data_IF_660217233521
#
_entry.id   IF_660217233521
#
_cell.length_a   1.000
_cell.length_b   1.000
_cell.length_c   1.000
_cell.angle_alpha   90.00
_cell.angle_beta   90.00
_cell.angle_gamma   90.00
#
_symmetry.space_group_name_H-M   'P 1'
#
loop_
_entity.id
_entity.type
_entity.pdbx_description
1 polymer ?
#
# COMPACT_ATOMS: atom_id res chain seq x y z
N UNK A 1 11.14 21.61 -61.12
CA UNK A 1 11.35 20.40 -60.61
C UNK A 1 10.86 20.85 -59.01
N UNK A 2 11.01 21.74 -58.26
CA UNK A 2 10.83 21.71 -56.83
C UNK A 2 9.63 22.27 -56.23
N UNK A 3 8.21 22.80 -56.75
CA UNK A 3 6.59 22.88 -56.13
C UNK A 3 6.14 21.90 -55.98
N UNK A 4 6.48 20.75 -56.69
CA UNK A 4 5.55 19.40 -56.23
C UNK A 4 6.21 18.66 -54.89
N UNK A 5 7.67 18.62 -55.00
CA UNK A 5 7.92 17.71 -53.39
C UNK A 5 7.07 18.76 -52.23
N UNK A 6 7.25 19.75 -52.12
CA UNK A 6 6.49 20.78 -51.08
C UNK A 6 5.33 20.28 -50.56
N UNK A 7 4.38 20.05 -51.99
CA UNK A 7 2.84 20.23 -51.61
C UNK A 7 2.61 18.54 -51.04
N UNK A 8 3.56 17.83 -51.74
CA UNK A 8 3.35 16.44 -50.75
C UNK A 8 3.74 16.12 -49.70
N UNK A 9 4.41 16.94 -49.29
CA UNK A 9 5.18 16.47 -47.82
C UNK A 9 4.19 17.57 -47.17
N UNK A 10 3.40 18.59 -47.43
CA UNK A 10 2.31 19.18 -47.05
C UNK A 10 1.23 18.54 -46.42
N UNK A 11 0.77 17.85 -47.42
CA UNK A 11 -0.12 16.73 -47.37
C UNK A 11 -0.09 15.68 -46.56
N UNK A 12 1.34 14.83 -46.38
CA UNK A 12 1.40 14.12 -45.51
C UNK A 12 1.85 14.39 -43.93
N UNK A 13 2.13 15.69 -43.70
CA UNK A 13 2.09 16.28 -41.98
C UNK A 13 0.87 16.44 -41.57
N UNK A 14 -0.65 17.39 -42.63
CA UNK A 14 -1.15 17.52 -42.68
C UNK A 14 -2.43 15.64 -42.34
N UNK A 15 -1.76 14.82 -42.76
CA UNK A 15 -2.98 13.33 -42.98
C UNK A 15 -2.00 13.16 -41.41
N UNK A 16 -1.09 13.11 -40.80
CA UNK A 16 -0.36 12.38 -39.37
C UNK A 16 -1.11 13.51 -38.31
N UNK A 17 -0.99 14.52 -38.97
CA UNK A 17 -1.62 15.48 -37.44
C UNK A 17 -3.32 14.96 -37.51
N UNK A 18 -4.02 15.16 -38.65
CA UNK A 18 -5.47 14.38 -38.23
C UNK A 18 -5.47 13.37 -37.58
N UNK A 19 -4.90 12.12 -38.36
CA UNK A 19 -4.61 10.58 -37.11
C UNK A 19 -4.34 11.07 -36.01
N UNK A 20 -3.21 12.33 -35.46
CA UNK A 20 -3.18 12.31 -34.09
C UNK A 20 -4.21 12.78 -33.30
N UNK A 21 -5.17 13.48 -33.62
CA UNK A 21 -5.89 14.40 -33.12
C UNK A 21 -7.38 14.10 -33.31
N UNK A 22 -7.13 13.01 -34.72
CA UNK A 22 -8.85 11.91 -34.04
C UNK A 22 -8.81 11.17 -33.39
N UNK A 23 -7.10 9.84 -33.33
CA UNK A 23 -6.88 9.26 -32.54
C UNK A 23 -6.96 10.30 -30.75
N UNK A 24 -6.32 11.30 -30.55
CA UNK A 24 -6.53 12.03 -29.29
C UNK A 24 -8.37 12.22 -28.95
N UNK A 25 -9.17 12.51 -30.15
CA UNK A 25 -10.36 12.84 -30.12
C UNK A 25 -11.34 11.37 -29.11
N UNK A 26 -10.91 10.34 -30.22
CA UNK A 26 -11.57 8.94 -29.89
C UNK A 26 -11.08 9.04 -28.42
N UNK A 27 -9.79 9.02 -28.02
CA UNK A 27 -9.60 8.58 -26.72
C UNK A 27 -9.98 9.56 -25.40
N UNK A 28 -10.42 10.82 -25.78
CA UNK A 28 -11.25 11.74 -25.01
C UNK A 28 -12.33 11.68 -24.64
N UNK A 29 -13.06 11.10 -25.70
CA UNK A 29 -15.05 11.12 -25.95
C UNK A 29 -15.40 9.74 -25.20
N UNK A 30 -14.05 8.27 -25.18
CA UNK A 30 -14.74 7.05 -24.93
C UNK A 30 -13.74 6.86 -23.82
N UNK A 31 -13.90 7.08 -22.72
CA UNK A 31 -12.47 6.20 -21.99
C UNK A 31 -12.66 4.64 -21.06
N UNK A 32 -13.48 4.55 -21.45
CA UNK A 32 -14.45 3.39 -20.75
C UNK A 32 -13.81 2.65 -21.90
N UNK A 33 -13.79 2.71 -23.37
CA UNK A 33 -13.53 1.85 -24.27
C UNK A 33 -12.43 1.56 -24.26
N UNK A 34 -11.92 2.68 -23.95
CA UNK A 34 -10.23 2.49 -24.01
C UNK A 34 -9.88 1.91 -23.03
N UNK A 35 -10.01 1.87 -22.10
CA UNK A 35 -9.46 1.18 -20.68
C UNK A 35 -10.18 -0.04 -21.17
N UNK A 36 -10.79 -0.74 -21.88
CA UNK A 36 -11.76 -2.00 -22.44
C UNK A 36 -10.63 -2.80 -22.95
N UNK A 37 -10.22 -2.04 -24.33
CA UNK A 37 -9.37 -2.17 -25.11
C UNK A 37 -7.73 -2.38 -24.93
N UNK A 38 -7.61 -1.80 -24.00
CA UNK A 38 -6.02 -1.79 -23.13
C UNK A 38 -5.92 -2.56 -22.26
N UNK A 39 -7.00 -3.05 -21.64
CA UNK A 39 -7.14 -4.14 -20.69
C UNK A 39 -7.17 -5.72 -21.40
N UNK A 40 -7.51 -5.41 -22.81
CA UNK A 40 -7.30 -7.20 -23.35
C UNK A 40 -6.45 -7.31 -24.40
N UNK A 41 -5.41 -6.02 -24.30
CA UNK A 41 -4.33 -6.00 -24.62
C UNK A 41 -2.83 -6.42 -24.28
N UNK A 42 -3.33 -6.46 -22.69
CA UNK A 42 -2.55 -6.87 -21.87
C UNK A 42 -2.34 -8.22 -21.25
N UNK A 43 -1.18 -9.00 -21.85
CA UNK A 43 -0.93 -10.41 -21.69
C UNK A 43 -0.59 -10.11 -20.01
N UNK A 44 -1.69 -10.13 -18.80
CA UNK A 44 -0.96 -10.09 -17.84
C UNK A 44 -0.17 -11.92 -17.61
N UNK A 45 0.91 -11.68 -17.08
CA UNK A 45 1.75 -13.26 -16.58
C UNK A 45 1.29 -13.71 -15.08
N UNK A 46 1.55 -15.09 -14.67
CA UNK A 46 1.48 -15.22 -13.15
C UNK A 46 2.29 -14.83 -12.32
N UNK A 47 1.70 -14.25 -11.42
CA UNK A 47 2.79 -13.72 -10.43
C UNK A 47 3.61 -14.87 -10.06
N UNK A 48 4.81 -14.49 -10.04
CA UNK A 48 5.62 -15.50 -9.53
C UNK A 48 6.45 -14.99 -8.07
N UNK A 49 6.73 -16.21 -6.66
CA UNK A 49 7.04 -16.00 -5.81
C UNK A 49 8.47 -16.51 -5.94
N UNK A 50 9.53 -15.51 -5.28
CA UNK A 50 10.87 -16.12 -5.19
C UNK A 50 11.65 -16.67 -4.30
N UNK A 51 10.91 -16.83 -3.29
CA UNK A 51 11.06 -17.22 -2.07
C UNK A 51 10.27 -17.21 -0.49
N UNK A 52 10.77 -17.33 0.50
CA UNK A 52 9.71 -17.18 1.93
C UNK A 52 10.41 -16.27 2.46
N UNK A 53 10.02 -14.53 2.13
CA UNK A 53 10.11 -13.28 2.77
C UNK A 53 9.52 -13.50 4.06
N UNK A 54 8.01 -13.29 4.19
CA UNK A 54 7.68 -13.36 5.71
C UNK A 54 8.07 -14.06 6.59
N UNK A 55 9.23 -15.25 6.50
CA UNK A 55 9.99 -15.85 7.44
C UNK A 55 11.59 -15.04 8.05
N UNK A 56 11.63 -14.07 7.10
CA UNK A 56 12.69 -13.01 7.56
C UNK A 56 12.30 -12.09 8.24
N UNK A 57 11.14 -11.63 8.29
CA UNK A 57 10.61 -10.36 9.17
C UNK A 57 10.46 -10.90 10.74
N UNK A 58 11.50 -10.83 11.38
CA UNK A 58 11.72 -11.48 12.87
C UNK A 58 12.62 -9.91 13.70
N UNK A 59 12.45 -8.57 13.24
CA UNK A 59 12.70 -7.51 14.28
C UNK A 59 11.99 -7.83 15.53
N UNK A 60 13.00 -7.71 16.20
CA UNK A 60 12.57 -7.41 18.37
C UNK A 60 11.59 -6.19 18.59
N UNK A 61 10.81 -6.14 19.56
CA UNK A 61 9.82 -4.92 19.79
C UNK A 61 11.39 -4.04 20.55
N UNK A 62 12.52 -4.68 21.44
CA UNK A 62 13.66 -4.10 21.79
C UNK A 62 14.42 -3.66 21.33
N UNK A 63 13.95 -3.58 19.73
CA UNK A 63 14.74 -3.03 18.31
C UNK A 63 14.38 -1.73 17.95
N UNK A 64 13.23 -1.32 18.19
CA UNK A 64 12.81 -0.10 17.34
C UNK A 64 12.07 0.77 19.00
N UNK A 65 11.66 0.10 20.01
CA UNK A 65 10.66 0.59 20.78
C UNK A 65 10.96 1.71 21.17
N UNK A 66 12.91 2.34 22.20
CA UNK A 66 13.21 3.01 22.17
C UNK A 66 13.76 4.24 21.17
N UNK A 67 13.43 3.74 19.57
CA UNK A 67 13.87 4.45 18.73
C UNK A 67 12.02 5.86 18.53
N UNK A 68 11.18 4.86 18.55
CA UNK A 68 10.06 5.37 18.10
C UNK A 68 9.37 5.93 19.50
N UNK A 69 9.97 5.81 20.51
CA UNK A 69 9.29 6.64 21.98
C UNK A 69 10.06 8.18 21.99
N UNK A 70 11.37 7.73 21.19
CA UNK A 70 12.08 9.01 20.88
C UNK A 70 11.59 10.35 19.64
N UNK A 71 11.21 9.40 18.65
CA UNK A 71 11.39 10.01 17.17
C UNK A 71 9.61 10.35 17.18
N UNK A 72 9.22 9.19 17.18
CA UNK A 72 7.60 9.74 16.97
C UNK A 72 6.71 10.57 17.72
N UNK A 73 5.48 10.71 17.48
CA UNK A 73 4.62 11.38 18.44
C UNK A 73 4.40 11.45 19.63
N UNK A 74 4.03 12.27 20.71
CA UNK A 74 3.88 11.83 21.99
C UNK A 74 2.68 11.32 21.81
N UNK A 75 2.35 10.25 22.44
CA UNK A 75 0.85 9.50 22.64
C UNK A 75 -0.33 10.51 22.93
N UNK A 76 -1.08 10.19 22.01
CA UNK A 76 -2.70 10.63 22.57
C UNK A 76 -3.30 9.95 23.48
N UNK A 77 -4.40 10.86 23.87
CA UNK A 77 -4.95 10.75 25.49
C UNK A 77 -6.17 9.33 24.82
N UNK A 78 -7.32 10.12 23.72
CA UNK A 78 -8.23 9.75 23.35
C UNK A 78 -8.31 10.27 21.87
N UNK A 79 -9.63 10.27 21.08
CA UNK A 79 -9.99 10.77 19.92
C UNK A 79 -9.92 11.93 19.73
N UNK A 80 -10.71 12.67 20.72
CA UNK A 80 -10.70 14.13 20.78
C UNK A 80 -8.76 14.76 20.58
N UNK A 81 -7.79 13.97 20.89
CA UNK A 81 -6.83 14.45 21.05
C UNK A 81 -6.19 14.04 19.32
N UNK A 82 -6.29 13.15 19.09
CA UNK A 82 -5.86 12.61 18.01
C UNK A 82 -6.36 13.59 16.95
N UNK A 83 -7.44 13.87 16.58
CA UNK A 83 -8.20 15.13 15.55
C UNK A 83 -7.96 16.06 16.15
N UNK A 84 -7.42 16.79 17.14
CA UNK A 84 -6.24 18.08 17.44
C UNK A 84 -5.28 18.02 16.81
N UNK A 85 -4.10 17.01 16.46
CA UNK A 85 -2.97 16.79 15.72
C UNK A 85 -2.75 17.02 14.92
N UNK A 86 -1.96 18.41 14.60
CA UNK A 86 -1.20 18.77 13.23
C UNK A 86 0.15 18.00 12.71
N UNK A 87 0.46 16.88 13.33
CA UNK A 87 1.68 16.40 13.01
C UNK A 87 1.13 14.69 12.70
N UNK A 88 -0.22 14.27 12.87
CA UNK A 88 -0.92 13.49 12.40
C UNK A 88 -2.14 13.45 11.03
N UNK A 89 -1.73 12.60 10.44
CA UNK A 89 -2.28 12.39 9.24
C UNK A 89 -3.47 11.83 9.05
N UNK A 90 -4.55 12.01 8.69
CA UNK A 90 -5.71 11.01 8.19
C UNK A 90 -5.23 10.43 6.91
N UNK A 91 -5.77 8.82 7.32
CA UNK A 91 -5.20 7.89 6.00
C UNK A 91 -6.60 7.36 5.58
N UNK A 92 -6.80 7.37 4.30
CA UNK A 92 -8.01 6.73 3.80
C UNK A 92 -7.23 5.47 2.59
N UNK A 93 -7.91 5.02 1.93
CA UNK A 93 -8.02 3.78 1.71
C UNK A 93 -7.18 3.95 0.38
N UNK A 94 -5.58 3.38 -0.68
CA UNK A 94 -5.65 3.65 -1.75
C UNK A 94 -5.76 2.72 -2.90
N UNK A 95 -4.70 2.89 -4.10
CA UNK A 95 -5.37 2.02 -5.06
C UNK A 95 -4.99 0.38 -4.61
N UNK A 96 -3.95 0.76 -3.48
CA UNK A 96 -3.38 -0.78 -3.61
C UNK A 96 -3.56 -1.26 -2.51
N UNK A 97 -3.97 -0.80 -1.25
CA UNK A 97 -4.98 -1.09 -0.02
C UNK A 97 -6.11 -0.52 -0.11
N UNK A 98 -6.47 -1.05 1.34
CA UNK A 98 -7.69 -0.99 1.88
C UNK A 98 -7.52 -0.81 3.57
N UNK A 99 -8.55 -0.28 4.38
CA UNK A 99 -8.45 0.17 5.87
C UNK A 99 -9.59 -1.03 6.22
N UNK A 100 -9.69 -1.44 7.21
CA UNK A 100 -10.32 -2.83 7.58
C UNK A 100 -11.19 -1.89 8.70
N UNK A 101 -12.57 -2.26 9.48
CA UNK A 101 -12.57 -1.61 10.70
C UNK A 101 -11.90 -1.73 11.91
N UNK A 102 -11.73 -0.28 12.19
CA UNK A 102 -10.70 -0.02 13.64
C UNK A 102 -11.18 -0.24 14.99
N UNK A 103 -11.49 -1.13 15.28
CA UNK A 103 -11.91 -1.25 16.77
C UNK A 103 -11.12 -0.34 18.03
N UNK A 104 -9.89 -0.43 17.82
CA UNK A 104 -8.71 -0.21 18.43
C UNK A 104 -8.00 0.80 18.18
N UNK A 105 -7.76 1.30 16.94
CA UNK A 105 -6.90 2.09 16.75
C UNK A 105 -7.77 3.42 15.70
N UNK A 106 -7.14 4.17 15.08
CA UNK A 106 -7.62 5.17 14.27
C UNK A 106 -7.01 5.39 13.49
N UNK A 107 -7.63 5.99 11.98
CA UNK A 107 -6.85 5.81 10.48
C UNK A 107 -5.79 7.21 10.77
N UNK A 108 -5.02 7.05 11.47
CA UNK A 108 -3.85 8.29 11.08
C UNK A 108 -2.87 7.72 11.30
N UNK A 109 -1.60 8.57 10.73
CA UNK A 109 -0.30 8.05 10.70
C UNK A 109 0.60 9.56 10.99
N UNK A 110 1.69 9.38 11.45
CA UNK A 110 2.60 10.53 11.46
C UNK A 110 2.99 10.61 10.02
N UNK A 111 3.75 11.92 9.43
CA UNK A 111 4.53 11.83 8.66
C UNK A 111 5.14 10.67 7.95
N UNK A 112 6.09 10.39 8.91
CA UNK A 112 7.23 8.95 8.34
C UNK A 112 6.76 7.87 8.13
N UNK A 113 5.33 7.44 9.16
CA UNK A 113 4.34 6.43 8.90
C UNK A 113 3.49 6.19 7.25
N UNK A 114 2.78 7.37 7.38
CA UNK A 114 2.29 7.96 5.91
C UNK A 114 3.54 7.55 4.56
N UNK A 115 4.53 7.99 5.14
CA UNK A 115 5.43 7.99 3.90
C UNK A 115 5.90 6.72 3.68
N UNK A 116 6.37 5.80 5.33
CA UNK A 116 6.60 4.26 4.56
C UNK A 116 5.38 3.90 3.99
N UNK A 117 3.99 3.67 4.58
CA UNK A 117 2.88 2.67 4.01
C UNK A 117 2.57 3.58 2.16
N UNK A 118 3.17 4.62 2.08
CA UNK A 118 2.74 5.11 0.04
C UNK A 118 3.68 4.34 -0.17
N UNK A 119 5.53 3.95 -0.25
CA UNK A 119 6.36 3.53 -0.58
C UNK A 119 5.76 1.67 0.02
N UNK A 120 5.38 1.29 0.57
CA UNK A 120 4.88 -0.07 0.52
C UNK A 120 3.90 0.00 -0.41
N UNK A 121 2.67 0.82 -0.82
CA UNK A 121 1.63 0.88 -1.62
C UNK A 121 2.12 0.76 -2.83
N UNK A 122 3.17 1.85 -3.21
CA UNK A 122 4.05 1.82 -4.61
C UNK A 122 4.46 0.59 -4.77
N UNK A 123 5.77 0.02 -4.38
CA UNK A 123 6.35 -0.79 -4.80
C UNK A 123 5.82 -2.47 -4.39
N UNK A 124 4.80 -2.65 -3.93
CA UNK A 124 3.74 -3.39 -4.38
C UNK A 124 2.92 -3.53 -5.46
N UNK A 125 2.14 -2.51 -5.30
CA UNK A 125 1.50 -2.55 -7.00
C UNK A 125 2.57 -2.69 -7.96
N UNK A 126 3.82 -1.81 -8.08
CA UNK A 126 4.65 -1.88 -9.12
C UNK A 126 4.76 -3.82 -9.58
N UNK A 127 5.19 -4.27 -8.16
CA UNK A 127 5.11 -6.11 -8.54
C UNK A 127 4.32 -6.57 -8.79
N UNK A 128 2.45 -5.66 -9.03
CA UNK A 128 1.44 -6.46 -9.35
C UNK A 128 1.01 -6.26 -10.78
N UNK A 129 1.33 -4.80 -11.24
CA UNK A 129 0.86 -4.48 -11.98
C UNK A 129 1.03 -5.24 -13.56
N UNK A 130 2.04 -6.04 -14.05
CA UNK A 130 1.51 -6.73 -15.14
C UNK A 130 1.43 -8.45 -14.86
N UNK A 131 0.65 -8.38 -13.16
CA UNK A 131 0.33 -9.77 -13.39
C UNK A 131 -0.98 -10.23 -13.08
N UNK A 132 -1.35 -11.23 -12.74
CA UNK A 132 -2.61 -11.98 -12.75
C UNK A 132 -3.40 -11.20 -11.41
N UNK A 133 -2.65 -10.72 -10.63
CA UNK A 133 -2.86 -10.45 -8.98
C UNK A 133 -3.44 -8.82 -9.52
N UNK A 134 -3.21 -7.80 -10.46
CA UNK A 134 -2.75 -6.73 -10.68
C UNK A 134 -3.72 -5.64 -9.60
N UNK A 135 -5.16 -6.32 -9.85
CA UNK A 135 -6.45 -5.45 -9.29
C UNK A 135 -6.55 -6.03 -7.61
N UNK A 136 -5.34 -6.70 -7.02
CA UNK A 136 -5.47 -7.16 -5.64
C UNK A 136 -4.81 -5.93 -4.90
N UNK A 137 -5.61 -5.84 -3.34
CA UNK A 137 -5.20 -4.84 -2.27
C UNK A 137 -5.42 -5.79 -1.15
N UNK A 138 -4.00 -5.14 -0.10
CA UNK A 138 -3.47 -5.42 1.02
C UNK A 138 -4.27 -4.72 1.86
N UNK A 139 -4.89 -5.58 3.22
CA UNK A 139 -5.83 -4.77 4.03
C UNK A 139 -4.81 -4.30 5.63
N UNK A 140 -4.93 -3.06 5.59
CA UNK A 140 -4.66 -2.63 6.82
C UNK A 140 -5.83 -2.84 8.10
N UNK A 141 -5.32 -3.35 9.21
CA UNK A 141 -6.07 -3.82 10.82
C UNK A 141 -6.16 -3.00 11.51
N UNK A 142 -4.82 -2.35 11.98
CA UNK A 142 -4.54 -1.13 12.59
C UNK A 142 -3.62 -0.36 12.38
N UNK A 143 -3.81 1.03 12.76
CA UNK A 143 -2.98 2.60 12.54
C UNK A 143 -2.63 2.95 14.29
N UNK A 144 -2.39 3.87 14.23
CA UNK A 144 -2.86 4.67 15.43
C UNK A 144 -3.40 4.41 16.21
N UNK A 145 -2.96 3.91 17.86
CA UNK A 145 -3.95 3.95 19.09
C UNK A 145 -3.70 4.87 20.19
N UNK A 146 -4.45 5.47 20.87
CA UNK A 146 -4.67 6.23 21.88
C UNK A 146 -4.34 5.43 23.19
N UNK A 147 -4.10 6.04 24.31
CA UNK A 147 -3.72 5.65 25.64
C UNK A 147 -5.43 4.63 25.87
N UNK A 148 -6.50 5.32 25.48
CA UNK A 148 -7.57 4.66 25.99
C UNK A 148 -7.90 3.54 25.22
N UNK A 149 -7.10 3.31 23.60
CA UNK A 149 -8.10 2.14 22.59
C UNK A 149 -6.40 1.45 23.74
N UNK A 150 -5.55 2.06 23.88
CA UNK A 150 -4.57 0.42 24.81
C UNK A 150 -4.72 -0.06 25.72
N UNK A 151 -5.20 0.98 26.80
CA UNK A 151 -6.13 0.26 27.96
C UNK A 151 -7.50 -0.48 27.71
N UNK A 152 -8.51 -0.10 26.69
CA UNK A 152 -9.97 -0.92 26.35
C UNK A 152 -8.84 -2.28 25.76
N UNK A 153 -8.28 -2.56 24.74
CA UNK A 153 -7.29 -3.83 24.13
C UNK A 153 -6.79 -4.81 25.01
N UNK A 154 -6.10 -4.17 26.46
CA UNK A 154 -5.81 -4.76 27.51
C UNK A 154 -6.80 -5.79 28.31
N UNK A 155 -7.96 -4.92 28.13
CA UNK A 155 -9.13 -5.07 29.41
C UNK A 155 -9.90 -6.26 28.82
N UNK A 156 -9.46 -6.50 27.52
CA UNK A 156 -9.92 -7.98 26.43
C UNK A 156 -8.83 -9.05 26.04
N UNK A 157 -7.45 -8.38 25.99
CA UNK A 157 -6.69 -9.10 26.17
C UNK A 157 -5.35 -9.05 26.83
N UNK A 158 -4.97 -9.91 27.74
CA UNK A 158 -4.20 -10.11 28.70
C UNK A 158 -2.69 -9.63 28.15
N UNK A 159 -2.06 -10.19 26.80
CA UNK A 159 -1.06 -10.14 26.53
C UNK A 159 -0.83 -8.59 25.40
N UNK A 160 -1.74 -7.61 25.49
CA UNK A 160 -1.66 -6.35 25.21
C UNK A 160 0.00 -5.85 25.80
N UNK A 161 0.46 -4.86 25.59
CA UNK A 161 1.87 -3.89 25.58
C UNK A 161 1.67 -2.88 26.26
N UNK A 162 1.61 -2.67 27.34
CA UNK A 162 1.68 -0.86 28.08
C UNK A 162 2.40 0.00 27.29
N UNK A 163 3.52 -0.55 26.49
CA UNK A 163 4.73 0.13 25.41
C UNK A 163 4.08 0.02 24.05
N UNK A 164 3.14 0.29 23.41
CA UNK A 164 2.55 -0.23 21.80
C UNK A 164 3.38 0.69 21.27
N UNK A 165 3.53 0.29 20.15
CA UNK A 165 4.37 0.95 19.36
C UNK A 165 3.40 1.94 17.90
N UNK A 166 1.98 1.66 18.01
CA UNK A 166 0.77 2.07 17.83
C UNK A 166 0.59 3.64 18.33
N UNK A 167 1.06 3.03 19.51
CA UNK A 167 0.68 5.07 20.60
C UNK A 167 1.98 6.05 19.48
N UNK A 168 2.81 6.11 18.49
CA UNK A 168 3.87 7.06 18.46
C UNK A 168 3.78 7.43 16.94
N UNK A 169 2.60 7.00 16.24
CA UNK A 169 1.77 6.96 14.86
C UNK A 169 2.33 6.67 14.20
N UNK A 170 3.92 5.79 13.55
CA UNK A 170 5.02 5.26 13.36
C UNK A 170 4.48 3.76 12.50
N UNK A 171 3.32 3.08 13.36
CA UNK A 171 3.06 1.94 13.50
C UNK A 171 1.96 1.50 12.84
N UNK A 172 1.55 0.11 11.70
CA UNK A 172 0.77 -0.33 11.26
C UNK A 172 0.62 -1.68 11.06
N UNK A 173 -0.57 -2.36 11.10
CA UNK A 173 -0.66 -4.18 10.95
C UNK A 173 -1.07 -3.88 9.78
N UNK A 174 -0.55 -4.88 8.73
CA UNK A 174 -0.74 -5.54 7.95
C UNK A 174 -1.71 -6.89 7.87
N UNK A 175 -2.42 -7.39 7.55
CA UNK A 175 -3.10 -8.52 7.48
C UNK A 175 -2.55 -8.96 6.29
N UNK A 176 -1.77 -10.63 6.32
CA UNK A 176 -1.41 -11.92 5.42
C UNK A 176 -2.62 -12.86 4.84
N UNK A 177 -3.58 -13.13 5.76
CA UNK A 177 -4.49 -13.71 6.11
C UNK A 177 -5.81 -13.81 4.69
N UNK A 178 -5.90 -12.57 3.98
CA UNK A 178 -6.54 -11.97 3.55
C UNK A 178 -6.25 -10.81 2.48
N UNK A 179 -6.95 -10.74 1.59
CA UNK A 179 -6.61 -9.59 0.96
C UNK A 179 -7.61 -9.08 -0.42
N UNK A 180 -8.18 -8.24 -0.73
CA UNK A 180 -9.24 -8.16 -1.77
C UNK A 180 -8.71 -8.12 -3.48
N UNK A 181 -9.56 -8.19 -4.20
CA UNK A 181 -9.72 -8.18 -5.31
C UNK A 181 -10.56 -7.75 -6.04
N UNK A 182 -10.55 -6.75 -6.92
CA UNK A 182 -12.38 -6.42 -7.64
C UNK A 182 -12.84 -6.94 -8.71
N UNK A 183 -11.60 -8.29 -9.22
CA UNK A 183 -12.04 -8.76 -10.37
C UNK A 183 -12.19 -10.59 -10.21
N UNK A 184 -11.80 -10.83 -9.05
CA UNK A 184 -11.88 -12.22 -8.95
C UNK A 184 -11.91 -12.77 -7.00
N UNK A 185 -12.52 -13.73 -7.12
CA UNK A 185 -12.22 -14.56 -6.12
C UNK A 185 -11.17 -15.41 -5.37
N UNK A 186 -10.14 -14.54 -4.90
CA UNK A 186 -8.88 -15.09 -4.73
C UNK A 186 -8.82 -17.08 -3.56
N UNK A 187 -7.91 -17.40 -4.25
CA UNK A 187 -8.17 -18.52 -3.36
C UNK A 187 -6.58 -18.98 -2.82
N UNK A 188 -6.14 -19.82 -1.47
CA UNK A 188 -5.42 -19.99 -0.93
C UNK A 188 -3.86 -19.97 -1.71
N UNK A 189 -4.25 -20.10 -2.87
CA UNK A 189 -2.48 -20.01 -3.62
C UNK A 189 -2.43 -18.73 -3.93
N UNK A 190 -3.41 -17.93 -4.52
CA UNK A 190 -3.34 -16.73 -4.91
C UNK A 190 -2.70 -15.31 -3.60
N UNK A 191 -3.82 -16.04 -2.25
CA UNK A 191 -3.34 -15.40 -0.81
C UNK A 191 -1.98 -15.53 -0.58
N UNK A 192 -1.30 -16.74 -0.54
CA UNK A 192 0.16 -16.68 -0.24
C UNK A 192 0.88 -16.37 -1.32
N UNK A 193 0.86 -16.49 -2.41
CA UNK A 193 1.36 -15.43 -3.98
C UNK A 193 1.76 -13.86 -3.20
N UNK A 194 0.75 -12.87 -2.73
CA UNK A 194 0.26 -11.80 -2.81
C UNK A 194 0.72 -11.70 -1.08
N UNK A 195 0.99 -12.74 -0.78
CA UNK A 195 1.70 -12.47 1.26
C UNK A 195 2.63 -12.14 0.79
N UNK A 196 3.44 -13.47 0.13
CA UNK A 196 4.98 -13.66 -0.16
C UNK A 196 5.28 -12.59 -1.00
N UNK A 197 4.61 -12.03 -1.56
CA UNK A 197 5.19 -10.46 -2.82
C UNK A 197 5.02 -9.24 -1.84
N UNK A 198 4.28 -9.25 -0.59
CA UNK A 198 3.63 -7.81 0.22
C UNK A 198 5.44 -8.21 1.11
N UNK A 199 5.47 -9.38 1.94
CA UNK A 199 6.69 -9.58 2.58
C UNK A 199 7.79 -9.54 2.20
N UNK A 200 8.07 -9.51 0.35
CA UNK A 200 9.19 -9.38 -0.32
C UNK A 200 9.30 -7.57 0.14
N UNK A 201 8.06 -6.85 -0.17
CA UNK A 201 8.39 -5.01 -0.52
C UNK A 201 8.84 -4.67 1.06
N UNK A 202 8.30 -5.24 2.18
CA UNK A 202 8.58 -5.13 3.48
C UNK A 202 10.01 -5.12 3.98
N UNK A 203 10.25 -6.92 3.03
CA UNK A 203 11.57 -7.03 3.46
C UNK A 203 12.56 -6.06 2.67
N UNK A 204 12.77 -5.68 1.71
CA UNK A 204 13.40 -4.70 0.81
C UNK A 204 13.25 -3.28 1.64
N UNK A 205 12.69 -2.86 2.11
CA UNK A 205 12.37 -1.69 2.23
C UNK A 205 12.92 -1.78 4.12
N UNK A 206 12.86 -2.87 4.60
CA UNK A 206 13.88 -3.03 5.84
C UNK A 206 15.17 -3.05 5.75
N UNK A 207 15.52 -3.95 5.01
CA UNK A 207 17.25 -3.91 4.11
C UNK A 207 17.47 -2.48 3.96
N UNK A 208 16.76 -1.55 3.34
CA UNK A 208 17.31 -0.21 2.96
C UNK A 208 17.18 0.82 4.47
N UNK A 209 16.85 0.48 5.70
CA UNK A 209 16.88 0.40 6.72
C UNK A 209 15.29 1.59 7.04
N UNK A 210 14.24 1.58 6.06
CA UNK A 210 13.35 2.08 6.24
C UNK A 210 12.32 1.80 7.09
N UNK A 211 12.19 0.40 7.95
CA UNK A 211 11.08 0.19 8.82
C UNK A 211 11.84 -1.01 9.45
N UNK A 212 11.07 -1.43 10.40
CA UNK A 212 10.93 -2.29 11.19
C UNK A 212 10.08 -3.39 10.84
N UNK A 213 9.94 -4.68 10.72
CA UNK A 213 8.93 -5.45 10.64
C UNK A 213 8.78 -6.95 11.08
N UNK A 214 7.82 -7.21 11.74
CA UNK A 214 7.77 -8.69 12.29
C UNK A 214 6.70 -9.09 11.62
N UNK A 215 6.77 -10.70 11.26
CA UNK A 215 5.30 -11.31 10.88
C UNK A 215 4.67 -12.08 12.62
N UNK A 216 3.73 -11.61 12.76
CA UNK A 216 2.89 -11.96 14.55
C UNK A 216 3.01 -13.26 13.40
N UNK A 217 2.45 -14.23 14.35
CA UNK A 217 1.93 -15.28 14.33
C UNK A 217 -0.02 -15.46 14.85
N UNK A 218 0.07 -14.71 15.71
CA UNK A 218 -1.38 -15.38 17.07
C UNK A 218 -1.99 -14.12 16.22
N UNK A 219 -1.82 -13.16 15.74
CA UNK A 219 -2.99 -12.00 14.68
C UNK A 219 -2.28 -12.39 13.60
N UNK A 220 -2.54 -12.51 12.42
CA UNK A 220 -1.94 -12.68 11.20
C UNK A 220 -1.67 -11.73 10.64
N UNK A 221 -0.63 -10.72 10.45
CA UNK A 221 -0.30 -9.72 10.43
C UNK A 221 1.05 -9.36 10.36
N UNK A 222 1.52 -8.58 9.37
CA UNK A 222 2.73 -8.00 9.51
C UNK A 222 2.82 -6.35 10.20
N UNK A 223 3.34 -6.56 11.36
CA UNK A 223 3.45 -5.70 12.19
C UNK A 223 4.56 -4.79 11.83
N UNK A 224 4.56 -3.34 11.05
CA UNK A 224 5.33 -2.22 10.63
C UNK A 224 5.79 -1.08 11.31
N UNK A 225 7.01 -0.70 11.26
CA UNK A 225 7.33 0.01 12.32
C UNK A 225 8.10 1.01 10.97
N UNK A 226 7.55 2.52 11.14
CA UNK A 226 8.73 3.16 10.56
C UNK A 226 10.11 3.57 11.24
N UNK A 227 11.16 3.87 10.25
CA UNK A 227 12.62 4.25 11.00
C UNK A 227 13.05 5.56 10.77
#
# INVERSE_FOLDING_TARGET
>A
MRRKKFKKQKFFTGLILICLFGGFYLFSSKPEVVKKVLKKTINYTKLKVSGSYSSRLKDKMSAYISTVERTGITPCRNEEDINSRRNLYKIESGTYYSIDHLDYSHAYLSKKGKALLKAIETDFGEKLSTTDLHDSRFIITSLTRTKENVRRLRRNNGNASDKSAHMYGGCFDITYARFENDNKRLNANDIYRLKETLAQVIFELKENKRCWAITEKRQPCFHVVAR
#
